data_IF_764722683481
#
_entry.id   IF_764722683481
#
_cell.length_a   1.000
_cell.length_b   1.000
_cell.length_c   1.000
_cell.angle_alpha   90.00
_cell.angle_beta   90.00
_cell.angle_gamma   90.00
#
_symmetry.space_group_name_H-M   'P 1'
#
loop_
_entity.id
_entity.type
_entity.pdbx_description
1 polymer ?
#
# COMPACT_ATOMS: atom_id res chain seq x y z
N UNK A 1 -2.39 -1.44 -7.62
CA UNK A 1 -1.23 -1.33 -7.31
C UNK A 1 -1.49 -0.46 -5.70
N UNK A 2 -0.31 -0.85 -5.08
CA UNK A 2 -0.67 -0.83 -3.47
C UNK A 2 -0.95 0.08 -3.08
N UNK A 3 -2.13 0.46 -1.88
CA UNK A 3 -2.49 1.34 -1.15
C UNK A 3 -0.79 1.67 -0.17
N UNK A 4 -0.57 3.27 -0.70
CA UNK A 4 0.33 3.48 0.00
C UNK A 4 0.74 3.39 1.28
N UNK A 5 1.45 2.46 2.30
CA UNK A 5 2.13 3.05 3.89
C UNK A 5 1.03 3.21 4.69
N UNK A 6 0.14 2.02 5.20
CA UNK A 6 -0.95 2.51 6.28
C UNK A 6 -0.93 1.64 7.36
N UNK A 7 -0.49 0.87 7.27
CA UNK A 7 -0.35 -0.44 8.46
C UNK A 7 1.23 -0.73 8.55
N UNK A 8 2.58 -0.32 7.99
CA UNK A 8 3.29 -1.39 8.23
C UNK A 8 4.41 -0.42 9.14
N UNK A 9 3.57 1.32 9.53
CA UNK A 9 4.85 1.96 10.12
C UNK A 9 4.33 1.80 11.34
N UNK A 10 2.85 1.25 11.76
CA UNK A 10 1.87 1.17 13.21
C UNK A 10 3.04 0.52 13.77
N UNK A 11 2.92 -1.02 13.85
CA UNK A 11 3.90 -2.39 14.25
C UNK A 11 5.65 -1.62 14.46
N UNK A 12 6.10 -1.21 13.67
CA UNK A 12 7.62 -0.82 13.62
C UNK A 12 8.00 -0.16 14.84
N UNK A 13 7.11 0.93 14.98
CA UNK A 13 7.39 2.42 16.10
C UNK A 13 7.02 1.42 17.33
N UNK A 14 6.10 1.29 18.00
CA UNK A 14 6.23 0.01 18.93
C UNK A 14 7.05 -1.03 19.13
N UNK A 15 7.52 -1.75 18.47
CA UNK A 15 8.58 -2.84 18.65
C UNK A 15 9.95 -1.86 18.95
N UNK A 16 10.75 -0.31 18.20
CA UNK A 16 11.54 0.61 18.81
C UNK A 16 11.25 0.94 19.63
N UNK A 17 10.27 0.92 20.86
CA UNK A 17 10.33 2.03 22.04
C UNK A 17 10.48 1.26 23.13
N UNK A 18 10.32 -0.15 23.03
CA UNK A 18 10.43 -1.17 23.87
C UNK A 18 12.15 -1.60 23.94
N UNK A 19 12.95 -1.08 23.39
CA UNK A 19 14.51 -1.14 23.59
C UNK A 19 15.18 -0.16 24.02
N UNK A 20 14.58 1.12 24.44
CA UNK A 20 15.49 1.99 24.56
C UNK A 20 14.96 2.42 26.27
N UNK A 21 14.90 0.89 27.07
CA UNK A 21 14.86 0.97 28.57
C UNK A 21 15.29 -0.05 28.90
N UNK A 22 16.15 -1.02 28.08
CA UNK A 22 17.00 -1.99 28.74
C UNK A 22 18.27 -1.36 28.76
N UNK A 23 19.24 -0.91 30.04
CA UNK A 23 20.54 -0.71 29.96
C UNK A 23 21.65 -1.93 29.98
N UNK A 24 22.62 -1.43 29.54
CA UNK A 24 23.59 -2.32 29.25
C UNK A 24 24.13 -2.80 30.04
N UNK A 25 23.26 -3.96 30.59
CA UNK A 25 24.11 -5.45 31.59
C UNK A 25 23.11 -6.02 31.86
N UNK A 26 22.70 -7.16 31.35
CA UNK A 26 22.35 -8.62 31.91
C UNK A 26 22.15 -9.45 30.75
N UNK A 27 23.47 -10.55 31.02
CA UNK A 27 23.23 -11.75 29.71
C UNK A 27 22.36 -12.97 30.40
N UNK A 28 21.33 -12.77 31.07
CA UNK A 28 20.63 -13.84 31.63
C UNK A 28 18.96 -13.77 30.72
N UNK A 29 18.84 -12.88 29.96
CA UNK A 29 17.35 -12.53 29.65
C UNK A 29 17.24 -12.94 28.04
N UNK A 30 18.16 -13.96 27.79
CA UNK A 30 18.17 -14.65 26.36
C UNK A 30 17.49 -16.07 26.19
N UNK A 31 17.07 -16.64 27.55
CA UNK A 31 16.33 -17.48 27.37
C UNK A 31 15.09 -17.85 27.35
N UNK A 32 14.14 -16.77 27.12
CA UNK A 32 12.29 -16.59 27.61
C UNK A 32 12.29 -16.57 25.92
N UNK A 33 12.71 -16.22 24.89
CA UNK A 33 12.44 -15.64 23.82
C UNK A 33 12.10 -16.82 22.97
N UNK A 34 12.50 -17.67 22.92
CA UNK A 34 12.43 -19.53 22.70
C UNK A 34 11.18 -20.35 22.85
N UNK A 35 10.39 -20.28 23.85
CA UNK A 35 9.82 -20.60 24.31
C UNK A 35 8.03 -20.29 23.66
N UNK A 36 8.54 -19.27 23.09
CA UNK A 36 6.37 -18.61 22.40
C UNK A 36 6.57 -19.03 20.90
N UNK A 37 7.39 -19.44 19.86
CA UNK A 37 7.43 -20.22 18.92
C UNK A 37 6.89 -21.06 18.48
N UNK A 38 6.78 -22.32 20.31
CA UNK A 38 6.31 -23.69 19.59
C UNK A 38 4.66 -24.03 20.38
N UNK A 39 4.59 -22.89 20.37
CA UNK A 39 2.89 -23.15 20.80
C UNK A 39 1.53 -23.24 19.55
N UNK A 40 2.28 -23.10 18.73
CA UNK A 40 1.40 -22.39 17.00
C UNK A 40 1.30 -23.48 16.61
N UNK A 41 2.15 -24.86 16.17
CA UNK A 41 1.85 -25.56 15.69
C UNK A 41 0.85 -27.27 15.87
N UNK A 42 0.09 -27.01 16.74
CA UNK A 42 -0.97 -27.95 17.26
C UNK A 42 -1.99 -27.80 17.28
N UNK A 43 -2.34 -27.14 16.86
CA UNK A 43 -3.92 -26.48 16.63
C UNK A 43 -4.63 -26.75 15.36
N UNK A 44 -4.08 -27.48 14.03
CA UNK A 44 -4.35 -27.63 12.25
C UNK A 44 -4.73 -29.45 12.62
N UNK A 45 -5.26 -29.93 13.76
CA UNK A 45 -5.49 -31.69 13.41
C UNK A 45 -7.27 -31.50 13.88
N UNK A 46 -8.08 -30.86 13.20
CA UNK A 46 -9.48 -31.73 13.33
C UNK A 46 -10.67 -31.01 12.47
N UNK A 47 -10.31 -31.11 10.78
CA UNK A 47 -11.84 -30.59 10.23
C UNK A 47 -12.12 -31.91 9.33
N UNK A 48 -13.31 -32.61 9.29
CA UNK A 48 -13.37 -33.96 8.91
C UNK A 48 -13.79 -33.51 7.07
N UNK A 49 -13.55 -34.58 6.62
CA UNK A 49 -13.35 -35.33 5.12
C UNK A 49 -14.76 -35.44 4.69
N UNK A 50 -15.32 -34.44 4.40
CA UNK A 50 -16.66 -34.70 3.74
C UNK A 50 -15.97 -34.95 1.68
N UNK A 51 -16.51 -36.13 1.14
CA UNK A 51 -16.11 -36.73 -0.05
C UNK A 51 -16.23 -35.23 -1.39
N UNK A 52 -15.32 -34.51 -1.78
CA UNK A 52 -15.70 -33.99 -2.88
C UNK A 52 -15.22 -34.78 -4.20
N UNK A 53 -16.12 -34.80 -5.20
CA UNK A 53 -15.83 -35.74 -6.18
C UNK A 53 -14.71 -35.65 -6.91
N UNK A 54 -14.05 -36.36 -7.82
CA UNK A 54 -13.16 -36.43 -8.91
C UNK A 54 -13.25 -36.09 -10.35
N UNK A 55 -13.76 -34.90 -10.67
CA UNK A 55 -13.56 -34.63 -12.70
C UNK A 55 -13.12 -33.48 -12.59
N UNK A 56 -12.25 -32.83 -13.52
CA UNK A 56 -12.10 -31.22 -14.33
C UNK A 56 -10.93 -30.72 -13.14
N UNK A 57 -9.23 -31.30 -13.32
CA UNK A 57 -8.57 -30.21 -12.93
C UNK A 57 -8.04 -30.30 -14.45
N UNK A 58 -7.98 -29.44 -15.35
CA UNK A 58 -6.88 -29.00 -16.68
C UNK A 58 -6.75 -27.45 -16.53
N UNK A 59 -5.68 -26.84 -16.30
CA UNK A 59 -4.76 -25.88 -16.97
C UNK A 59 -5.11 -24.53 -16.57
N UNK A 60 -4.68 -23.61 -15.22
CA UNK A 60 -4.79 -23.23 -14.91
C UNK A 60 -3.83 -22.71 -14.25
N UNK A 61 -2.59 -22.57 -14.92
CA UNK A 61 -1.15 -22.15 -13.40
C UNK A 61 -0.02 -21.72 -14.29
N UNK A 62 -0.05 -21.37 -15.33
CA UNK A 62 1.15 -21.32 -15.86
C UNK A 62 1.35 -19.12 -15.51
N UNK A 63 -0.18 -18.34 -15.43
CA UNK A 63 1.06 -16.76 -14.82
C UNK A 63 1.46 -16.59 -13.47
N UNK A 64 1.16 -17.57 -12.29
CA UNK A 64 1.78 -17.30 -11.09
C UNK A 64 3.13 -17.29 -10.70
N UNK A 65 3.85 -18.64 -11.57
CA UNK A 65 5.05 -18.87 -11.50
C UNK A 65 5.95 -17.70 -12.07
N UNK A 66 5.72 -16.94 -12.94
CA UNK A 66 6.57 -15.87 -13.81
C UNK A 66 6.72 -13.89 -12.59
N UNK A 67 5.66 -14.04 -12.08
CA UNK A 67 5.68 -13.02 -10.99
C UNK A 67 6.35 -13.77 -10.00
N UNK A 68 6.20 -14.14 -9.50
CA UNK A 68 7.41 -15.13 -8.43
C UNK A 68 8.43 -15.13 -8.86
N UNK A 69 9.18 -15.37 -10.15
CA UNK A 69 10.45 -15.14 -10.68
C UNK A 69 10.99 -13.64 -10.62
N UNK A 70 10.00 -12.54 -11.13
CA UNK A 70 10.35 -11.47 -11.43
C UNK A 70 10.49 -10.19 -10.23
N UNK A 71 9.97 -11.27 -8.70
CA UNK A 71 10.29 -10.55 -7.48
C UNK A 71 11.54 -11.40 -7.04
N UNK A 72 11.74 -12.58 -7.15
CA UNK A 72 13.30 -12.99 -6.86
C UNK A 72 14.77 -12.42 -7.21
N UNK A 73 14.36 -11.91 -8.70
CA UNK A 73 15.68 -11.61 -9.18
C UNK A 73 15.67 -10.10 -8.93
N UNK A 74 14.43 -9.33 -8.57
CA UNK A 74 14.70 -7.81 -7.97
C UNK A 74 15.48 -7.87 -6.50
N UNK A 75 14.74 -8.70 -5.62
CA UNK A 75 15.28 -8.98 -4.59
C UNK A 75 16.61 -9.29 -4.41
N UNK A 76 17.52 -10.16 -5.37
CA UNK A 76 18.59 -10.08 -5.50
C UNK A 76 19.52 -9.24 -6.21
N UNK A 77 19.17 -8.75 -6.27
CA UNK A 77 19.75 -7.15 -7.20
C UNK A 77 19.72 -5.96 -5.86
N UNK A 78 18.80 -5.73 -5.28
CA UNK A 78 19.14 -4.59 -4.14
C UNK A 78 19.67 -5.42 -2.88
N UNK A 79 19.89 -6.72 -2.78
CA UNK A 79 20.66 -6.98 -1.75
C UNK A 79 21.76 -6.84 -2.11
N UNK A 80 22.21 -7.21 -3.68
CA UNK A 80 23.78 -6.77 -4.07
C UNK A 80 24.31 -5.61 -4.49
N UNK A 81 23.29 -4.55 -4.22
CA UNK A 81 23.17 -3.41 -3.69
C UNK A 81 23.37 -2.50 -2.63
N UNK A 82 22.65 -3.13 -1.35
CA UNK A 82 23.09 -2.91 0.08
C UNK A 82 24.01 -3.56 0.41
N UNK A 83 24.76 -4.14 0.41
CA UNK A 83 26.45 -5.27 0.36
C UNK A 83 27.41 -4.22 -0.19
N UNK A 84 27.17 -3.99 -1.92
CA UNK A 84 28.15 -2.99 -2.19
C UNK A 84 28.34 -1.49 -1.80
N UNK A 85 27.44 -0.83 -1.58
CA UNK A 85 27.20 0.10 0.01
C UNK A 85 27.48 0.13 1.17
N UNK A 86 27.83 -1.04 1.36
CA UNK A 86 28.13 -1.86 2.73
C UNK A 86 29.90 -1.85 2.41
N UNK A 87 30.37 -2.30 1.99
CA UNK A 87 31.40 -2.41 1.46
C UNK A 87 32.31 -1.53 1.43
N UNK A 88 31.83 -0.69 0.65
CA UNK A 88 32.03 1.15 0.21
C UNK A 88 32.10 1.71 1.60
N UNK A 89 31.60 1.88 2.48
CA UNK A 89 31.65 2.40 3.92
C UNK A 89 32.67 2.04 4.45
N UNK A 90 32.80 0.45 4.71
CA UNK A 90 33.85 -0.23 5.57
C UNK A 90 35.18 0.07 4.75
N UNK A 91 35.46 0.20 3.47
CA UNK A 91 37.14 0.79 2.84
C UNK A 91 37.07 2.09 2.89
N UNK A 92 36.50 3.25 3.51
CA UNK A 92 37.17 4.37 3.99
C UNK A 92 37.07 4.93 5.48
N UNK A 93 37.34 3.96 5.95
CA UNK A 93 37.81 4.02 7.70
C UNK A 93 39.27 3.75 7.65
N UNK A 94 40.03 3.01 6.55
CA UNK A 94 42.18 2.97 7.00
C UNK A 94 42.53 3.71 5.94
N UNK A 95 42.77 5.38 5.88
CA UNK A 95 43.43 6.01 5.27
C UNK A 95 43.27 7.23 5.31
N UNK A 96 43.89 8.44 6.36
CA UNK A 96 43.34 9.57 5.47
C UNK A 96 44.87 10.14 6.91
N UNK A 97 45.41 10.67 6.22
CA UNK A 97 46.74 11.15 6.77
C UNK A 97 46.15 12.94 7.61
N UNK A 98 46.33 13.13 8.60
CA UNK A 98 46.24 14.59 9.11
C UNK A 98 46.75 15.53 8.57
N UNK A 99 46.56 16.29 7.31
CA UNK A 99 47.31 16.99 7.13
C UNK A 99 46.13 18.10 6.55
N UNK A 100 46.21 18.94 8.15
CA UNK A 100 45.03 20.05 8.08
C UNK A 100 45.56 21.26 7.27
N UNK A 101 44.91 21.61 6.10
CA UNK A 101 45.04 23.07 5.57
C UNK A 101 44.07 23.32 4.73
N UNK A 102 43.01 24.55 5.34
CA UNK A 102 42.33 25.09 4.67
C UNK A 102 41.18 24.67 3.58
N UNK A 103 40.24 24.44 4.23
CA UNK A 103 38.90 25.18 3.58
C UNK A 103 37.86 25.54 4.45
N UNK A 104 37.52 26.16 5.06
CA UNK A 104 36.58 27.27 6.03
C UNK A 104 35.20 26.75 5.44
N UNK A 105 34.93 25.06 6.53
CA UNK A 105 33.71 25.17 6.40
C UNK A 105 32.86 25.25 7.56
N UNK A 106 31.84 25.70 7.50
CA UNK A 106 30.47 26.06 8.72
C UNK A 106 31.08 25.81 10.10
N UNK A 107 31.13 26.58 11.23
CA UNK A 107 31.44 26.42 12.64
C UNK A 107 30.68 25.95 13.36
N UNK A 108 29.57 25.89 13.17
CA UNK A 108 28.50 25.58 13.76
C UNK A 108 27.80 24.36 14.12
N UNK A 109 27.61 23.28 15.30
CA UNK A 109 27.07 21.72 15.23
C UNK A 109 25.60 22.23 14.22
N UNK A 110 24.88 23.00 14.82
CA UNK A 110 23.23 23.49 14.25
C UNK A 110 23.59 23.55 12.87
N UNK A 111 24.21 23.93 12.07
CA UNK A 111 24.31 24.20 10.75
C UNK A 111 23.90 22.94 9.96
N UNK A 112 25.15 21.64 10.63
CA UNK A 112 25.35 20.35 10.07
C UNK A 112 23.55 19.83 10.31
N UNK A 113 22.97 19.49 11.55
CA UNK A 113 21.56 19.15 11.33
C UNK A 113 20.99 19.88 10.18
N UNK A 114 20.85 21.23 9.65
CA UNK A 114 19.78 21.54 9.32
C UNK A 114 19.94 21.08 7.80
N UNK A 115 21.17 21.09 6.89
CA UNK A 115 21.86 20.75 5.85
C UNK A 115 21.15 19.38 5.46
N UNK A 116 21.04 18.12 6.53
CA UNK A 116 20.45 17.21 6.71
C UNK A 116 19.21 16.74 6.35
N UNK A 117 18.37 17.10 7.14
CA UNK A 117 16.82 17.39 7.71
C UNK A 117 16.12 17.83 6.16
N UNK A 118 16.81 19.32 5.50
CA UNK A 118 16.43 19.29 3.96
C UNK A 118 16.66 18.41 2.89
N UNK A 119 17.30 17.49 2.77
CA UNK A 119 17.36 16.71 2.00
C UNK A 119 16.69 15.28 2.28
N UNK A 120 16.29 15.27 3.43
CA UNK A 120 15.13 14.23 4.07
C UNK A 120 13.46 14.31 3.20
N UNK A 121 13.39 15.61 3.16
CA UNK A 121 12.02 16.24 3.43
C UNK A 121 12.01 16.27 1.76
N UNK A 122 12.69 16.80 0.70
CA UNK A 122 13.00 16.68 -0.58
C UNK A 122 12.17 15.02 -1.06
N UNK A 123 13.04 14.00 -0.46
CA UNK A 123 12.67 12.79 -0.79
C UNK A 123 11.48 11.90 -0.36
N UNK A 124 11.01 12.37 0.72
CA UNK A 124 9.30 12.18 0.56
C UNK A 124 8.26 11.80 -0.48
N UNK A 125 7.81 10.81 -0.88
CA UNK A 125 7.27 10.44 -2.08
C UNK A 125 5.79 11.28 -1.06
N UNK A 126 5.34 12.54 -2.27
CA UNK A 126 4.09 13.08 -1.99
C UNK A 126 2.84 11.73 -2.45
N UNK A 127 2.46 11.06 -1.60
CA UNK A 127 1.50 9.71 -1.82
C UNK A 127 0.14 10.51 -2.31
N UNK A 128 -0.05 10.85 -3.25
CA UNK A 128 -1.44 11.06 -3.64
C UNK A 128 -2.52 10.59 -3.30
N UNK A 129 -3.42 10.83 -2.22
CA UNK A 129 -4.13 10.35 -1.70
C UNK A 129 -5.42 10.54 -3.09
N UNK A 130 -6.33 9.16 -3.08
CA UNK A 130 -7.24 8.59 -3.53
C UNK A 130 -8.01 9.81 -2.76
N UNK A 131 -9.21 10.26 -3.28
CA UNK A 131 -10.56 11.07 -2.59
C UNK A 131 -11.66 10.67 -3.58
N UNK A 132 -12.70 9.72 -2.74
CA UNK A 132 -13.65 9.19 -2.86
C UNK A 132 -14.59 10.33 -3.28
N UNK A 133 -15.59 10.78 -4.45
CA UNK A 133 -16.46 11.47 -4.59
C UNK A 133 -17.88 11.05 -5.06
N UNK A 134 -18.83 11.29 -4.51
CA UNK A 134 -20.13 10.65 -4.90
C UNK A 134 -20.20 11.92 -6.44
N UNK A 135 -20.96 11.39 -7.54
CA UNK A 135 -20.62 11.77 -8.76
C UNK A 135 -22.41 12.01 -8.20
N UNK A 136 -22.74 13.62 -9.70
CA UNK A 136 -24.12 13.85 -9.78
C UNK A 136 -24.66 12.74 -10.49
N UNK A 137 -26.41 12.76 -10.19
CA UNK A 137 -27.33 11.47 -10.95
C UNK A 137 -26.81 11.45 -12.51
N UNK A 138 -26.38 10.15 -12.91
CA UNK A 138 -26.23 10.02 -14.15
C UNK A 138 -25.05 10.34 -14.87
N UNK A 139 -24.31 10.96 -13.82
CA UNK A 139 -22.71 11.33 -14.30
C UNK A 139 -21.47 10.43 -14.37
N UNK A 140 -20.94 10.52 -15.30
CA UNK A 140 -19.31 9.92 -14.86
C UNK A 140 -18.70 10.38 -14.31
N UNK A 141 -17.50 9.16 -13.78
CA UNK A 141 -16.21 9.85 -13.02
C UNK A 141 -15.49 11.04 -13.55
N UNK A 142 -15.60 10.92 -14.58
CA UNK A 142 -14.57 11.99 -15.40
C UNK A 142 -15.52 13.30 -15.18
N UNK A 143 -16.43 13.54 -15.12
CA UNK A 143 -17.33 14.41 -14.98
C UNK A 143 -16.94 14.74 -13.41
N UNK A 144 -17.43 13.67 -12.39
CA UNK A 144 -17.48 13.97 -10.91
C UNK A 144 -15.91 14.31 -10.60
N UNK A 145 -14.81 13.94 -11.48
CA UNK A 145 -13.83 14.52 -10.89
C UNK A 145 -12.85 15.47 -11.83
N UNK A 146 -13.63 16.62 -12.42
CA UNK A 146 -13.52 17.17 -13.31
C UNK A 146 -12.17 18.30 -12.67
N UNK A 147 -12.80 18.83 -11.58
CA UNK A 147 -12.35 19.63 -10.77
C UNK A 147 -10.90 19.07 -10.02
N UNK A 148 -10.64 17.97 -9.96
CA UNK A 148 -9.90 16.98 -9.02
C UNK A 148 -8.15 16.70 -10.57
N UNK A 149 -8.08 16.04 -10.48
CA UNK A 149 -6.71 15.72 -10.82
C UNK A 149 -7.29 14.73 -12.12
N UNK A 150 -8.75 14.18 -12.26
CA UNK A 150 -8.62 13.30 -12.98
C UNK A 150 -9.21 11.69 -12.18
N UNK A 151 -9.81 11.18 -12.67
CA UNK A 151 -10.16 9.88 -12.20
C UNK A 151 -9.22 9.08 -12.09
N UNK A 152 -9.28 8.01 -10.88
CA UNK A 152 -7.95 6.95 -11.29
C UNK A 152 -8.15 5.38 -11.36
N UNK A 153 -8.31 5.15 -12.25
CA UNK A 153 -9.04 3.96 -13.28
C UNK A 153 -7.98 2.88 -12.10
N UNK A 154 -7.31 2.99 -11.68
CA UNK A 154 -6.35 1.63 -10.95
C UNK A 154 -6.55 1.72 -9.17
N UNK A 155 -7.68 2.64 -9.04
CA UNK A 155 -8.02 2.73 -7.88
C UNK A 155 -9.45 2.52 -7.25
N UNK A 156 -10.45 1.41 -7.74
CA UNK A 156 -11.56 0.85 -7.84
C UNK A 156 -10.85 -0.18 -6.83
N UNK A 157 -12.06 -0.64 -5.94
CA UNK A 157 -12.27 -1.16 -4.74
C UNK A 157 -12.26 -2.94 -5.21
N UNK A 158 -11.10 -3.39 -4.20
CA UNK A 158 -11.11 -5.18 -4.99
C UNK A 158 -11.63 -5.99 -3.64
N UNK A 159 -12.54 -5.59 -2.64
CA UNK A 159 -13.32 -6.24 -1.58
C UNK A 159 -13.88 -4.90 -1.20
N UNK A 160 -15.47 -5.93 -0.86
CA UNK A 160 -16.48 -5.42 -0.71
C UNK A 160 -16.61 -4.40 0.49
N UNK A 161 -15.22 -4.55 1.51
CA UNK A 161 -14.62 -3.64 2.58
C UNK A 161 -14.56 -2.43 2.15
N UNK A 162 -13.78 -2.55 1.07
CA UNK A 162 -12.60 -1.65 0.65
C UNK A 162 -14.20 -0.75 -0.06
N UNK A 163 -15.00 -1.62 -1.01
CA UNK A 163 -16.01 -0.50 -1.53
C UNK A 163 -16.71 0.56 -0.13
N UNK A 164 -16.84 -0.61 0.98
CA UNK A 164 -17.79 0.49 1.99
C UNK A 164 -16.87 1.74 2.35
N UNK A 165 -15.92 1.40 2.93
CA UNK A 165 -14.74 2.41 3.31
C UNK A 165 -15.03 3.92 1.97
N UNK A 166 -14.90 3.56 0.67
CA UNK A 166 -14.98 4.23 -0.32
C UNK A 166 -16.74 5.12 -0.17
N UNK A 167 -17.42 4.50 0.00
CA UNK A 167 -18.71 4.94 0.19
C UNK A 167 -18.81 5.70 0.77
N UNK A 168 -18.46 5.38 1.96
CA UNK A 168 -18.52 6.27 3.55
C UNK A 168 -17.29 7.46 3.35
N UNK A 169 -16.52 7.34 2.61
CA UNK A 169 -15.87 8.33 2.52
C UNK A 169 -15.98 9.00 1.43
N UNK A 170 -17.00 8.98 0.53
CA UNK A 170 -17.82 9.46 0.08
C UNK A 170 -18.96 10.30 0.18
N UNK A 171 -19.57 10.30 1.87
CA UNK A 171 -20.51 10.91 2.52
C UNK A 171 -21.58 9.84 2.18
N UNK A 172 -21.62 8.41 1.49
CA UNK A 172 -23.03 7.90 1.41
C UNK A 172 -22.62 6.23 2.42
N UNK A 173 -23.69 6.28 3.60
CA UNK A 173 -24.22 4.91 3.83
C UNK A 173 -25.18 3.85 3.14
N UNK A 174 -24.61 2.51 3.03
CA UNK A 174 -25.66 2.06 2.20
C UNK A 174 -27.15 1.32 3.23
N UNK A 175 -27.91 1.17 2.57
CA UNK A 175 -28.61 0.16 4.02
C UNK A 175 -28.65 -1.42 3.39
N UNK A 176 -28.45 -1.24 1.94
CA UNK A 176 -28.12 -2.77 1.39
C UNK A 176 -27.05 -2.76 0.47
N UNK A 177 -26.37 -3.89 -0.04
CA UNK A 177 -25.31 -3.63 -1.06
C UNK A 177 -25.46 -5.34 -1.76
N UNK A 178 -25.99 -4.68 -3.18
CA UNK A 178 -25.88 -5.70 -4.33
C UNK A 178 -24.60 -5.60 -5.21
N UNK A 179 -24.06 -7.06 -5.15
CA UNK A 179 -23.05 -7.57 -5.65
C UNK A 179 -22.99 -7.51 -7.54
N UNK A 180 -22.36 -6.72 -8.29
CA UNK A 180 -22.16 -6.64 -9.65
C UNK A 180 -23.83 -6.27 -9.96
N UNK A 181 -24.07 -6.13 -11.40
CA UNK A 181 -25.20 -6.09 -11.99
C UNK A 181 -25.18 -4.90 -13.21
N UNK A 182 -24.29 -3.69 -13.02
CA UNK A 182 -23.65 -2.30 -13.89
C UNK A 182 -22.79 -1.76 -14.16
N UNK A 183 -22.38 -1.76 -15.45
CA UNK A 183 -20.87 -1.52 -16.18
C UNK A 183 -20.03 -0.52 -15.16
N UNK A 184 -21.42 0.50 -14.97
CA UNK A 184 -20.76 1.76 -13.75
C UNK A 184 -20.57 1.95 -12.14
N UNK A 185 -20.91 0.42 -12.12
CA UNK A 185 -20.58 0.01 -10.41
C UNK A 185 -19.20 0.08 -9.79
N UNK A 186 -18.54 0.91 -9.26
CA UNK A 186 -19.66 1.10 -7.86
C UNK A 186 -20.37 2.37 -7.72
N UNK A 187 -22.00 2.14 -6.96
CA UNK A 187 -22.92 3.31 -7.29
C UNK A 187 -24.25 3.09 -6.29
N UNK A 188 -24.69 4.19 -6.41
CA UNK A 188 -25.73 4.13 -5.52
C UNK A 188 -27.07 4.46 -5.78
N UNK A 189 -28.42 4.49 -5.68
CA UNK A 189 -29.69 5.06 -6.07
C UNK A 189 -29.87 5.63 -5.20
N UNK A 190 -29.32 6.48 -4.19
CA UNK A 190 -29.06 7.11 -2.74
C UNK A 190 -29.47 6.19 -1.76
N UNK A 191 -29.99 5.28 -1.79
CA UNK A 191 -30.40 4.36 -0.57
C UNK A 191 -29.95 2.82 -0.76
N UNK A 192 -29.79 2.19 -1.37
CA UNK A 192 -29.00 0.90 -1.96
C UNK A 192 -28.23 1.17 -2.78
N UNK A 193 -27.08 0.46 -2.67
CA UNK A 193 -25.57 0.47 -3.43
C UNK A 193 -25.39 -0.67 -3.97
N UNK A 194 -24.77 -0.72 -5.71
CA UNK A 194 -24.61 -1.75 -6.37
C UNK A 194 -22.96 -1.49 -6.24
N UNK A 195 -22.29 -2.36 -5.66
CA UNK A 195 -20.84 -3.14 -6.10
C UNK A 195 -19.96 -3.75 -6.94
N UNK A 196 -18.65 -3.87 -7.36
CA UNK A 196 -18.26 -4.61 -8.15
C UNK A 196 -18.92 -4.54 -9.53
N UNK A 197 -18.28 -3.57 -10.17
CA UNK A 197 -18.25 -3.28 -11.97
C UNK A 197 -17.88 -4.84 -12.10
N UNK A 198 -17.71 -4.59 -13.35
CA UNK A 198 -17.03 -5.62 -14.37
C UNK A 198 -15.32 -6.05 -14.31
N UNK A 199 -14.55 -6.53 -13.51
CA UNK A 199 -13.44 -7.33 -13.85
C UNK A 199 -12.48 -6.72 -15.37
N UNK A 200 -13.41 -7.33 -16.44
CA UNK A 200 -12.85 -6.52 -17.57
C UNK A 200 -13.97 -6.14 -18.02
N UNK A 201 -13.53 -4.70 -18.46
CA UNK A 201 -14.08 -3.70 -19.86
C UNK A 201 -13.26 -3.91 -21.20
N UNK A 202 -14.02 -3.93 -22.16
CA UNK A 202 -13.44 -4.38 -23.39
C UNK A 202 -12.37 -3.41 -23.90
N UNK A 203 -11.28 -2.76 -22.72
CA UNK A 203 -10.71 -1.62 -23.42
C UNK A 203 -11.11 -0.25 -22.89
N UNK A 204 -12.64 -0.20 -22.52
CA UNK A 204 -12.89 1.46 -21.67
C UNK A 204 -12.77 1.29 -20.75
N UNK A 205 -12.36 2.71 -20.23
CA UNK A 205 -12.39 3.11 -18.69
C UNK A 205 -13.34 3.42 -17.90
N UNK A 206 -13.24 2.10 -17.00
CA UNK A 206 -14.63 2.52 -16.04
C UNK A 206 -14.80 3.85 -15.50
N UNK A 207 -13.85 5.21 -15.80
CA UNK A 207 -13.93 6.23 -15.18
C UNK A 207 -15.33 7.02 -16.21
N UNK A 208 -15.51 6.53 -17.59
CA UNK A 208 -15.85 7.13 -19.11
C UNK A 208 -17.54 6.62 -18.89
N UNK A 209 -17.73 5.47 -17.78
CA UNK A 209 -18.83 5.25 -17.82
C UNK A 209 -19.90 5.79 -17.18
N UNK A 210 -21.29 5.97 -17.65
CA UNK A 210 -22.67 7.36 -17.01
C UNK A 210 -23.21 6.15 -16.57
N UNK A 211 -23.63 6.51 -15.16
CA UNK A 211 -24.80 6.17 -14.74
C UNK A 211 -25.97 6.53 -15.04
N UNK A 212 -26.83 5.70 -14.66
CA UNK A 212 -28.39 6.21 -15.02
C UNK A 212 -28.53 6.89 -14.66
N UNK A 213 -30.30 7.93 -14.54
CA UNK A 213 -30.63 8.80 -14.31
C UNK A 213 -30.66 9.64 -12.72
N UNK A 214 -31.12 8.04 -12.40
CA UNK A 214 -31.80 8.29 -10.38
C UNK A 214 -29.93 7.47 -10.00
N UNK A 215 -28.79 7.22 -10.78
CA UNK A 215 -27.72 6.67 -10.19
C UNK A 215 -26.48 7.70 -9.84
N UNK A 216 -25.88 7.28 -8.79
CA UNK A 216 -24.67 8.31 -8.42
C UNK A 216 -23.27 7.20 -8.07
N UNK A 217 -22.83 7.31 -8.83
CA UNK A 217 -21.57 6.48 -8.53
C UNK A 217 -20.21 6.73 -8.13
N UNK A 218 -19.65 6.23 -7.56
CA UNK A 218 -18.46 6.03 -6.36
C UNK A 218 -17.31 6.32 -6.73
N UNK A 219 -16.90 6.95 -7.19
CA UNK A 219 -15.31 8.31 -8.10
C UNK A 219 -14.31 8.05 -7.51
N UNK A 220 -13.10 7.39 -7.28
CA UNK A 220 -11.59 7.21 -7.07
C UNK A 220 -11.42 8.90 -7.85
N UNK A 221 -10.68 9.64 -7.15
CA UNK A 221 -10.49 10.83 -7.96
C UNK A 221 -8.80 11.26 -7.25
N UNK A 222 -8.50 11.28 -8.28
CA UNK A 222 -6.79 11.92 -8.23
C UNK A 222 -6.77 13.29 -6.84
N UNK A 223 -5.78 13.46 -6.52
CA UNK A 223 -5.51 14.30 -5.13
C UNK A 223 -6.26 15.93 -6.19
N UNK A 224 -6.60 17.12 -5.52
CA UNK A 224 -7.05 18.34 -5.53
C UNK A 224 -5.96 18.87 -6.67
N UNK A 225 -5.89 19.74 -7.75
CA UNK A 225 -5.27 20.22 -7.92
C UNK A 225 -4.76 21.68 -7.35
N UNK A 226 -3.69 21.49 -6.80
CA UNK A 226 -2.94 22.36 -5.98
C UNK A 226 -3.03 23.54 -7.40
N UNK A 227 -3.74 24.63 -6.83
CA UNK A 227 -4.01 25.88 -7.33
C UNK A 227 -2.92 26.76 -7.30
#
# INVERSE_FOLDING_TARGET
MHACISTYTYTHIHALTQFAQLGPGDSSSLVTAVHWTDARKRTVASIDTAAVSPAQTREVDAPRAAVIASFRQSWKFLNRLQLALYARRVSRTEDQPRDLAHLELPRTPAERMVSRALLVALLLPVCSAITWVKSAAGASCDQACAARSGCNDDAWPSSEEEFHDAAKLAGQVCEGTQTGGAKYDPSTDGRYCGWQGPEHMNGESRCSQSGDSGTYRFCPCNADKEL
#
